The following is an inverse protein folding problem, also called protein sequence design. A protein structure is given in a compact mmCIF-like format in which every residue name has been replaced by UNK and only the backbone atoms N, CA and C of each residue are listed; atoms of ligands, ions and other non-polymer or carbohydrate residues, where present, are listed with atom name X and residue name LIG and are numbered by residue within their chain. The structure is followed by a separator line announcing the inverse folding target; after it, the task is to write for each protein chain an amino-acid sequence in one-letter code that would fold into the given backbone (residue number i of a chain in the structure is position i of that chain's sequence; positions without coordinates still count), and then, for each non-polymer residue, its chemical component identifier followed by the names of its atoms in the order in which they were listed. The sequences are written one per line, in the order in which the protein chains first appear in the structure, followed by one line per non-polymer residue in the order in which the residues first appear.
data_IF_852605806842
#
_entry.id   IF_852605806842
#
_cell.length_a   1.000
_cell.length_b   1.000
_cell.length_c   1.000
_cell.angle_alpha   90.00
_cell.angle_beta   90.00
_cell.angle_gamma   90.00
#
_symmetry.space_group_name_H-M   'P 1'
#
loop_
_entity.id
_entity.type
_entity.pdbx_description
1 polymer ?
#
# COMPACT_ATOMS: atom_id res chain seq x y z
N UNK A 1 28.37 12.47 27.77
CA UNK A 1 27.21 11.22 26.89
C UNK A 1 28.29 10.63 25.56
N UNK A 2 27.99 9.20 26.07
CA UNK A 2 28.28 8.71 24.72
C UNK A 2 28.27 8.88 23.59
N UNK A 3 28.46 8.74 22.35
CA UNK A 3 28.34 9.04 21.13
C UNK A 3 27.38 7.86 20.64
N UNK A 4 26.98 7.00 21.15
CA UNK A 4 25.72 5.91 21.26
C UNK A 4 24.35 6.43 22.11
N UNK A 5 24.43 7.40 23.01
CA UNK A 5 23.64 7.54 23.61
C UNK A 5 23.42 8.94 23.14
N UNK A 6 23.58 9.70 21.94
CA UNK A 6 23.11 10.82 21.51
C UNK A 6 23.56 10.70 20.45
N UNK A 7 23.09 9.22 19.46
CA UNK A 7 22.62 8.63 18.52
C UNK A 7 21.85 8.07 18.40
N UNK A 8 21.08 7.70 19.56
CA UNK A 8 19.48 7.10 19.84
C UNK A 8 18.90 8.50 20.52
N UNK A 9 19.56 9.23 20.61
CA UNK A 9 18.73 10.49 21.40
C UNK A 9 18.23 11.36 19.82
N UNK A 10 18.70 11.15 19.05
CA UNK A 10 18.72 11.41 17.27
C UNK A 10 17.85 10.87 16.72
N UNK A 11 17.05 9.47 16.84
CA UNK A 11 16.55 8.58 16.15
C UNK A 11 15.03 9.31 15.91
N UNK A 12 14.83 9.79 14.72
CA UNK A 12 13.84 9.85 14.67
C UNK A 12 12.56 8.88 14.38
N UNK A 13 11.51 8.90 15.41
CA UNK A 13 10.56 7.72 14.99
C UNK A 13 9.80 7.82 13.88
N UNK A 14 9.80 6.94 13.20
CA UNK A 14 9.22 6.47 11.44
C UNK A 14 7.59 7.72 11.56
N UNK A 15 7.56 8.40 10.69
CA UNK A 15 6.38 8.92 10.54
C UNK A 15 5.57 8.94 9.63
N UNK A 16 4.19 9.54 9.44
CA UNK A 16 3.89 9.47 7.82
C UNK A 16 2.41 11.09 8.31
N UNK A 17 2.72 11.70 7.43
CA UNK A 17 1.63 12.72 7.65
C UNK A 17 0.25 12.30 6.35
N UNK A 18 -0.53 12.53 6.90
CA UNK A 18 -2.21 12.45 6.47
C UNK A 18 -2.80 13.58 6.31
N UNK A 19 -3.15 14.00 5.07
CA UNK A 19 -4.36 14.68 5.33
C UNK A 19 -5.66 14.28 4.87
N UNK A 20 -6.63 14.88 5.37
CA UNK A 20 -7.83 14.46 5.62
C UNK A 20 -8.74 15.56 5.09
N UNK A 21 -9.93 15.42 4.81
CA UNK A 21 -11.09 16.34 4.28
C UNK A 21 -12.36 16.27 4.93
N UNK A 22 -11.93 16.93 6.19
CA UNK A 22 -13.62 16.67 6.90
C UNK A 22 -14.99 17.12 6.36
N UNK A 23 -14.56 17.88 5.42
CA UNK A 23 -15.82 18.67 4.39
C UNK A 23 -16.45 17.38 3.42
N UNK A 24 -17.91 17.14 4.15
CA UNK A 24 -18.17 16.14 3.35
C UNK A 24 -18.85 16.64 2.07
N UNK A 25 -19.38 17.96 1.88
CA UNK A 25 -19.88 18.45 1.26
C UNK A 25 -18.77 18.65 -0.40
N UNK A 26 -17.56 19.07 -0.19
CA UNK A 26 -16.86 18.91 -0.74
C UNK A 26 -16.08 17.72 -1.51
N UNK A 27 -16.22 16.61 -0.28
CA UNK A 27 -16.28 15.02 -0.91
C UNK A 27 -16.88 14.50 -1.91
N UNK A 28 -18.31 15.11 -1.37
CA UNK A 28 -19.76 14.36 -2.43
C UNK A 28 -19.68 15.37 -4.04
N UNK A 29 -19.26 16.61 -3.89
CA UNK A 29 -18.79 17.48 -4.91
C UNK A 29 -17.77 16.81 -5.85
N UNK A 30 -16.46 16.26 -5.21
CA UNK A 30 -15.30 15.42 -6.01
C UNK A 30 -15.86 14.18 -6.47
N UNK A 31 -16.75 13.86 -6.00
CA UNK A 31 -17.07 11.91 -6.68
C UNK A 31 -18.31 12.33 -7.92
N UNK A 32 -19.01 13.47 -7.64
CA UNK A 32 -19.53 14.02 -8.54
C UNK A 32 -18.77 14.83 -9.96
N UNK A 33 -17.59 15.71 -9.80
CA UNK A 33 -16.95 15.93 -11.00
C UNK A 33 -16.25 14.75 -11.65
N UNK A 34 -15.47 13.92 -10.68
CA UNK A 34 -15.04 12.41 -10.84
C UNK A 34 -16.28 11.74 -12.11
N UNK A 35 -17.31 11.56 -11.65
CA UNK A 35 -18.17 11.10 -12.48
C UNK A 35 -18.82 11.56 -13.76
N UNK A 36 -18.23 13.56 -13.95
CA UNK A 36 -18.55 14.20 -14.92
C UNK A 36 -17.26 14.23 -15.78
N UNK A 37 -15.76 14.22 -15.28
CA UNK A 37 -14.67 13.91 -15.79
C UNK A 37 -14.58 12.33 -16.96
N UNK A 38 -15.23 11.03 -15.92
CA UNK A 38 -15.42 10.08 -16.82
C UNK A 38 -16.14 10.00 -18.07
N UNK A 39 -17.55 10.53 -17.60
CA UNK A 39 -18.60 10.62 -18.89
C UNK A 39 -17.82 11.03 -20.09
N UNK A 40 -17.10 12.43 -19.97
CA UNK A 40 -16.52 13.13 -21.00
C UNK A 40 -15.34 12.41 -21.35
N UNK A 41 -14.56 11.85 -20.90
CA UNK A 41 -13.49 10.86 -21.44
C UNK A 41 -14.18 9.63 -22.32
N UNK A 42 -15.49 9.23 -21.53
CA UNK A 42 -16.23 8.14 -22.10
C UNK A 42 -16.88 9.06 -23.88
N UNK A 43 -17.07 9.76 -24.03
CA UNK A 43 -17.69 10.63 -25.05
C UNK A 43 -16.34 11.42 -25.88
N UNK A 44 -15.01 11.52 -25.46
CA UNK A 44 -14.04 11.33 -26.32
C UNK A 44 -13.81 10.06 -26.73
N UNK A 45 -13.62 9.29 -26.25
CA UNK A 45 -13.42 7.52 -26.85
C UNK A 45 -14.35 7.43 -28.29
N UNK A 46 -15.39 7.51 -27.72
CA UNK A 46 -17.14 7.55 -28.43
C UNK A 46 -16.72 8.01 -30.20
N UNK A 47 -16.56 9.38 -29.89
CA UNK A 47 -16.50 10.16 -31.06
C UNK A 47 -15.03 10.03 -31.46
N UNK A 48 -13.95 9.46 -31.17
CA UNK A 48 -12.88 8.62 -31.93
C UNK A 48 -12.91 7.21 -32.50
N UNK A 49 -13.57 6.60 -32.15
CA UNK A 49 -14.30 5.46 -32.47
C UNK A 49 -15.12 5.58 -33.54
N UNK A 50 -16.05 6.62 -33.56
CA UNK A 50 -16.99 6.50 -34.62
C UNK A 50 -17.30 8.13 -35.24
N UNK A 51 -15.55 8.48 -35.88
CA UNK A 51 -15.65 9.56 -36.67
C UNK A 51 -16.78 10.01 -37.87
N UNK A 52 -17.80 10.28 -37.54
CA UNK A 52 -18.83 10.98 -38.67
C UNK A 52 -18.36 11.30 -39.84
N UNK A 53 -19.52 10.96 -41.07
CA UNK A 53 -18.51 10.88 -42.59
C UNK A 53 -18.53 13.06 -42.39
N UNK A 54 -18.91 13.52 -41.71
CA UNK A 54 -18.95 14.93 -41.71
C UNK A 54 -17.45 15.82 -41.40
N UNK A 55 -16.59 15.54 -41.63
CA UNK A 55 -15.14 16.18 -41.23
C UNK A 55 -14.81 17.74 -41.71
N UNK A 56 -15.71 18.14 -42.55
CA UNK A 56 -16.14 19.48 -43.18
C UNK A 56 -16.96 20.36 -42.63
N UNK A 57 -17.63 20.02 -41.63
CA UNK A 57 -17.97 21.19 -40.95
C UNK A 57 -16.77 22.15 -39.98
N UNK A 58 -17.08 23.09 -39.99
CA UNK A 58 -16.45 24.39 -38.80
C UNK A 58 -16.69 24.18 -37.41
N UNK A 59 -15.48 23.08 -37.21
CA UNK A 59 -15.52 22.23 -35.72
C UNK A 59 -15.72 21.24 -35.72
N UNK A 60 -14.61 20.31 -35.34
CA UNK A 60 -14.51 18.94 -35.44
C UNK A 60 -15.01 18.49 -34.33
N UNK A 61 -16.52 17.50 -34.46
CA UNK A 61 -17.04 17.00 -33.11
C UNK A 61 -16.14 16.62 -31.81
N UNK A 62 -14.26 16.06 -32.71
CA UNK A 62 -13.80 15.65 -31.41
C UNK A 62 -13.00 17.05 -30.49
N UNK A 63 -12.67 17.97 -31.25
CA UNK A 63 -12.73 19.33 -30.55
C UNK A 63 -13.28 19.58 -29.05
N UNK A 64 -15.13 19.63 -29.68
CA UNK A 64 -16.06 19.58 -28.84
C UNK A 64 -15.82 18.57 -27.29
N UNK A 65 -16.05 17.48 -27.88
CA UNK A 65 -15.47 17.02 -26.49
C UNK A 65 -14.39 16.74 -25.99
N UNK A 66 -13.36 17.06 -26.45
CA UNK A 66 -11.85 17.53 -26.14
C UNK A 66 -12.30 18.60 -24.95
N UNK A 67 -12.76 19.44 -25.54
CA UNK A 67 -13.04 20.49 -25.01
C UNK A 67 -13.87 20.46 -23.30
N UNK A 68 -14.96 19.96 -23.59
CA UNK A 68 -15.67 19.31 -22.57
C UNK A 68 -14.77 18.44 -21.26
N UNK A 69 -14.09 17.56 -22.17
CA UNK A 69 -12.77 16.76 -20.72
C UNK A 69 -11.85 18.37 -19.96
N UNK A 70 -11.48 18.81 -21.23
CA UNK A 70 -11.00 19.90 -20.30
C UNK A 70 -11.43 20.65 -19.31
N UNK A 71 -13.16 20.80 -19.46
CA UNK A 71 -13.71 21.87 -18.84
C UNK A 71 -13.85 20.88 -17.74
N UNK A 72 -14.22 19.67 -17.71
CA UNK A 72 -14.43 19.05 -16.29
C UNK A 72 -13.38 18.59 -15.59
N UNK A 73 -12.04 18.61 -16.67
CA UNK A 73 -10.58 18.57 -15.54
C UNK A 73 -10.36 20.09 -15.08
N UNK A 74 -10.64 20.58 -15.39
CA UNK A 74 -10.51 22.14 -14.31
C UNK A 74 -11.28 22.33 -13.39
N UNK A 75 -12.56 21.86 -13.43
CA UNK A 75 -13.57 21.31 -12.53
C UNK A 75 -12.87 20.93 -11.00
N UNK A 76 -12.81 19.44 -11.55
CA UNK A 76 -12.24 18.50 -10.81
C UNK A 76 -10.63 19.31 -10.00
N UNK A 77 -10.09 20.23 -10.70
CA UNK A 77 -8.68 20.53 -10.32
C UNK A 77 -9.32 21.50 -9.45
N UNK A 78 -9.79 22.28 -9.21
CA UNK A 78 -10.33 22.87 -8.83
C UNK A 78 -10.89 22.76 -7.55
N UNK A 79 -12.04 22.03 -7.19
CA UNK A 79 -12.52 21.37 -6.26
C UNK A 79 -11.65 20.66 -5.20
N UNK A 80 -10.18 19.92 -6.19
CA UNK A 80 -9.32 19.60 -5.43
C UNK A 80 -8.39 20.22 -4.42
N UNK A 81 -8.34 21.53 -4.95
CA UNK A 81 -7.74 22.57 -4.23
C UNK A 81 -8.17 23.39 -3.27
N UNK A 82 -9.58 23.63 -3.15
CA UNK A 82 -10.71 23.69 -1.89
C UNK A 82 -10.91 22.77 -0.97
N UNK A 83 -10.44 21.50 -1.60
CA UNK A 83 -10.48 20.45 -0.43
C UNK A 83 -9.33 20.36 0.35
N UNK A 84 -7.94 20.67 -0.49
CA UNK A 84 -6.62 20.53 0.03
C UNK A 84 -6.49 21.43 1.19
N UNK A 85 -7.30 22.97 0.64
CA UNK A 85 -7.23 24.21 1.86
C UNK A 85 -8.20 23.74 3.21
N UNK A 86 -9.44 22.86 3.02
CA UNK A 86 -10.31 22.91 3.57
C UNK A 86 -9.35 20.82 4.64
N UNK A 87 -8.59 20.45 4.14
CA UNK A 87 -7.89 19.32 4.78
C UNK A 87 -6.93 19.85 6.41
N UNK A 88 -7.20 18.63 7.05
CA UNK A 88 -6.39 18.77 8.34
C UNK A 88 -5.40 17.60 7.47
N UNK A 89 -4.17 18.47 8.58
CA UNK A 89 -2.64 16.58 8.08
C UNK A 89 -2.71 16.56 9.68
N UNK A 90 -2.36 15.18 10.13
CA UNK A 90 -2.50 13.95 11.32
C UNK A 90 -1.11 13.70 10.22
N UNK A 91 0.48 14.24 11.43
CA UNK A 91 1.59 13.29 11.52
C UNK A 91 1.28 12.13 12.67
N UNK A 92 1.29 10.83 12.41
CA UNK A 92 0.75 9.39 12.45
C UNK A 92 2.37 9.42 12.90
N UNK A 93 2.93 8.94 14.11
CA UNK A 93 4.09 8.39 14.60
C UNK A 93 3.96 6.83 15.00
N UNK A 94 4.88 6.17 14.65
CA UNK A 94 5.12 4.42 15.25
C UNK A 94 4.88 4.43 16.29
N UNK A 95 4.31 3.33 16.91
CA UNK A 95 3.96 3.50 18.11
C UNK A 95 5.10 2.03 18.34
N UNK A 96 5.32 1.80 19.50
CA UNK A 96 6.40 0.93 20.06
C UNK A 96 6.00 -0.67 19.83
N UNK A 97 5.92 -1.39 18.93
CA UNK A 97 5.64 -2.71 18.40
C UNK A 97 4.91 -3.82 20.09
N UNK A 98 5.24 -3.77 21.34
CA UNK A 98 4.76 -4.14 22.51
C UNK A 98 3.55 -3.29 22.66
N UNK A 99 3.17 -1.72 22.53
CA UNK A 99 2.19 -1.21 22.70
C UNK A 99 1.03 -1.19 21.83
N UNK A 100 1.40 -1.32 20.62
CA UNK A 100 0.95 -1.12 19.53
C UNK A 100 0.44 -2.74 19.55
N UNK A 101 0.80 -4.10 19.94
CA UNK A 101 -0.20 -5.51 20.41
C UNK A 101 -0.90 -5.17 21.20
N UNK A 102 -0.46 -4.35 22.02
CA UNK A 102 -1.18 -4.29 23.38
C UNK A 102 -2.68 -3.54 22.82
N UNK A 103 -2.91 -2.61 22.16
CA UNK A 103 -3.91 -1.81 21.81
C UNK A 103 -4.58 -2.78 20.73
N UNK A 104 -3.92 -3.56 19.93
CA UNK A 104 -5.21 -4.70 19.02
C UNK A 104 -5.82 -5.36 20.52
N UNK A 105 -5.32 -6.27 21.91
CA UNK A 105 -5.90 -6.39 22.35
C UNK A 105 -7.29 -5.72 23.59
N UNK A 106 -6.57 -4.74 23.38
CA UNK A 106 -7.83 -3.75 24.39
C UNK A 106 -9.10 -3.63 23.24
N UNK A 107 -8.60 -3.87 21.99
CA UNK A 107 -9.76 -3.43 20.86
C UNK A 107 -10.51 -5.01 20.40
N UNK A 108 -11.15 -4.94 21.49
CA UNK A 108 -11.89 -6.97 21.01
C UNK A 108 -12.88 -6.98 19.55
N UNK A 109 -12.32 -8.08 18.88
CA UNK A 109 -13.36 -8.23 17.88
C UNK A 109 -14.52 -8.42 17.63
N UNK A 110 -15.05 -7.96 17.07
CA UNK A 110 -16.71 -7.69 16.69
C UNK A 110 -17.45 -9.60 17.18
N UNK A 111 -18.27 -9.52 18.17
CA UNK A 111 -18.83 -10.52 18.57
C UNK A 111 -19.10 -11.48 16.78
N UNK A 112 -19.11 -12.66 17.03
CA UNK A 112 -19.30 -13.20 15.52
C UNK A 112 -18.55 -12.81 14.48
N UNK A 113 -17.57 -12.66 14.54
CA UNK A 113 -16.39 -12.28 13.20
C UNK A 113 -15.09 -12.67 13.73
N UNK A 114 -15.01 -13.30 12.63
CA UNK A 114 -13.12 -13.94 12.64
C UNK A 114 -12.49 -12.84 12.21
N UNK A 115 -12.25 -12.16 13.38
CA UNK A 115 -11.41 -10.97 12.79
C UNK A 115 -10.29 -11.00 13.99
N UNK A 116 -8.80 -10.67 14.07
CA UNK A 116 -8.07 -10.55 15.01
C UNK A 116 -8.55 -9.49 16.17
N UNK A 117 -8.80 -8.25 15.50
CA UNK A 117 -9.17 -6.88 16.62
C UNK A 117 -10.34 -6.53 15.98
N UNK A 118 -11.33 -5.48 16.41
CA UNK A 118 -12.21 -4.97 15.54
C UNK A 118 -11.29 -3.42 14.79
N UNK A 119 -11.77 -3.24 13.66
CA UNK A 119 -10.55 -2.33 13.15
C UNK A 119 -11.46 -0.64 12.83
N UNK A 120 -12.82 -0.51 12.93
CA UNK A 120 -13.40 0.12 13.43
C UNK A 120 -12.92 1.00 14.72
N UNK A 121 -12.64 0.53 15.76
CA UNK A 121 -12.19 1.11 17.17
C UNK A 121 -10.61 1.54 16.95
N UNK A 122 -10.01 0.33 16.53
CA UNK A 122 -8.71 -0.25 16.74
C UNK A 122 -7.68 1.30 16.17
N UNK A 123 -8.24 1.51 14.57
CA UNK A 123 -7.22 2.60 14.13
C UNK A 123 -7.40 3.51 14.59
N UNK A 124 -8.48 3.72 15.36
CA UNK A 124 -8.72 5.41 16.17
C UNK A 124 -8.15 5.81 17.62
N UNK A 125 -8.73 4.66 18.08
CA UNK A 125 -7.39 4.26 19.18
C UNK A 125 -6.16 4.45 18.71
N UNK A 126 -5.44 4.04 18.30
CA UNK A 126 -4.23 4.02 18.09
C UNK A 126 -3.65 5.75 17.40
N UNK A 127 -4.39 6.51 16.94
CA UNK A 127 -4.53 7.47 16.34
C UNK A 127 -4.54 8.21 17.18
N UNK A 128 -5.34 8.54 18.19
CA UNK A 128 -5.53 9.38 19.37
C UNK A 128 -4.42 9.61 20.27
N UNK A 129 -3.18 8.02 20.33
CA UNK A 129 -2.16 8.13 21.54
C UNK A 129 -0.94 8.38 20.28
N UNK A 130 -1.18 8.37 19.27
CA UNK A 130 0.43 8.69 17.96
C UNK A 130 -0.10 9.82 17.16
N UNK A 131 -0.47 10.46 17.03
CA UNK A 131 -1.06 11.38 15.97
C UNK A 131 -0.80 12.78 16.35
N UNK A 132 -0.11 13.69 15.93
CA UNK A 132 -0.42 15.02 15.73
C UNK A 132 -1.15 15.84 15.06
N UNK A 133 -1.42 17.22 14.76
CA UNK A 133 -2.23 18.18 14.03
C UNK A 133 -0.61 18.58 13.83
N UNK A 134 -0.76 18.82 12.46
CA UNK A 134 0.34 19.86 11.74
C UNK A 134 -0.43 20.40 11.17
N UNK A 135 0.12 22.04 11.27
CA UNK A 135 -0.65 23.46 10.93
C UNK A 135 -0.21 23.66 9.49
N UNK A 136 0.09 25.08 8.77
CA UNK A 136 0.49 25.33 7.80
C UNK A 136 1.54 25.64 7.68
N UNK A 137 2.45 26.41 8.82
CA UNK A 137 3.36 26.29 8.65
C UNK A 137 4.67 25.25 9.28
N UNK A 138 3.97 23.80 9.47
CA UNK A 138 4.84 22.41 10.12
C UNK A 138 4.84 22.52 11.22
N UNK A 139 3.87 23.28 11.99
CA UNK A 139 4.51 22.90 13.81
C UNK A 139 3.23 22.01 14.24
N UNK A 140 3.68 21.40 15.00
CA UNK A 140 2.64 19.93 15.71
C UNK A 140 2.23 20.70 17.28
N UNK A 141 1.30 20.29 16.88
CA UNK A 141 0.08 20.37 17.94
C UNK A 141 -0.33 18.95 18.38
N UNK A 142 -0.79 19.35 20.06
CA UNK A 142 -1.67 18.65 20.33
C UNK A 142 -2.98 18.16 20.12
N UNK A 143 -3.70 16.98 19.74
CA UNK A 143 -5.08 17.46 19.67
C UNK A 143 -5.23 16.59 21.27
N UNK A 144 -6.81 17.37 21.42
CA UNK A 144 -7.23 17.24 23.10
C UNK A 144 -8.15 16.10 22.40
N UNK A 145 -8.85 15.52 24.19
CA UNK A 145 -9.72 14.17 23.90
C UNK A 145 -11.17 15.24 23.38
N UNK A 146 -11.40 16.33 23.51
CA UNK A 146 -12.97 16.77 23.01
C UNK A 146 -12.47 16.76 21.61
N UNK A 147 -11.53 17.21 20.56
CA UNK A 147 -10.98 17.71 19.31
C UNK A 147 -11.79 16.50 18.72
N UNK A 148 -10.61 14.97 19.69
CA UNK A 148 -10.75 13.98 18.81
C UNK A 148 -12.17 13.40 18.41
N UNK A 149 -12.93 14.11 19.77
CA UNK A 149 -14.26 13.29 19.81
C UNK A 149 -15.39 14.14 18.23
N UNK A 150 -14.68 15.24 18.12
CA UNK A 150 -15.24 15.81 16.96
C UNK A 150 -14.81 14.85 15.78
N UNK A 151 -13.59 15.33 15.89
CA UNK A 151 -12.92 14.90 14.56
C UNK A 151 -13.22 13.10 14.06
N UNK A 152 -13.61 12.49 15.27
CA UNK A 152 -14.14 10.96 14.95
C UNK A 152 -15.81 11.18 13.93
N UNK A 153 -16.55 11.96 14.53
CA UNK A 153 -17.68 12.55 14.26
C UNK A 153 -18.01 13.08 12.76
N UNK A 154 -17.29 13.84 12.50
CA UNK A 154 -16.78 14.42 10.88
C UNK A 154 -16.27 13.59 10.18
N UNK A 155 -15.09 12.31 10.95
CA UNK A 155 -14.50 11.29 9.69
C UNK A 155 -15.95 10.34 8.83
N UNK A 156 -15.33 10.91 7.36
CA UNK A 156 -15.79 9.70 6.30
C UNK A 156 -15.56 8.36 6.57
N UNK A 157 -16.27 7.47 6.17
CA UNK A 157 -15.95 6.00 6.25
C UNK A 157 -14.44 5.92 5.36
N UNK A 158 -14.45 6.48 3.83
CA UNK A 158 -13.07 7.05 3.24
C UNK A 158 -11.83 7.79 3.83
N UNK A 159 -12.01 8.44 4.95
CA UNK A 159 -10.77 9.04 5.55
C UNK A 159 -11.15 8.11 6.83
N UNK A 160 -11.59 7.46 7.38
CA UNK A 160 -10.92 6.11 8.03
C UNK A 160 -10.05 4.84 7.43
N UNK A 161 -10.57 4.59 6.59
CA UNK A 161 -9.45 4.11 5.79
C UNK A 161 -8.37 4.34 5.14
N UNK A 162 -8.33 5.78 4.84
CA UNK A 162 -6.85 6.37 5.03
C UNK A 162 -6.18 6.45 6.48
N UNK A 163 -6.45 6.67 7.27
CA UNK A 163 -5.95 6.70 8.71
C UNK A 163 -5.41 5.18 9.03
N UNK A 164 -6.61 4.45 8.69
CA UNK A 164 -5.91 2.76 8.88
C UNK A 164 -5.08 2.61 7.92
N UNK A 165 -4.65 2.51 6.71
CA UNK A 165 -3.59 2.35 5.33
C UNK A 165 -2.73 3.10 6.32
N UNK A 166 -2.29 4.38 6.84
CA UNK A 166 -1.24 5.29 7.24
C UNK A 166 -0.78 4.67 8.16
N UNK A 167 -1.53 4.37 9.53
CA UNK A 167 -1.51 3.70 10.72
C UNK A 167 -0.42 2.08 10.56
N UNK A 168 -1.11 1.67 9.50
CA UNK A 168 -0.58 0.69 9.10
C UNK A 168 0.71 0.06 8.30
N UNK A 169 1.36 1.59 7.33
CA UNK A 169 2.18 1.71 6.68
C UNK A 169 3.08 2.07 7.89
N UNK A 170 3.09 2.98 9.06
CA UNK A 170 4.18 3.29 9.40
C UNK A 170 4.24 2.39 10.83
N UNK A 171 3.60 1.65 10.78
CA UNK A 171 3.66 0.73 12.33
C UNK A 171 4.33 -0.94 11.78
N UNK A 172 3.76 -1.21 10.07
CA UNK A 172 4.29 -2.25 9.52
C UNK A 172 5.78 -2.11 8.59
N UNK A 173 5.13 -1.30 7.83
CA UNK A 173 6.40 -0.71 7.01
C UNK A 173 7.79 -0.40 7.02
N UNK A 174 7.61 0.92 8.45
CA UNK A 174 8.59 1.89 8.63
C UNK A 174 8.65 1.22 10.39
N UNK A 175 7.93 0.94 10.83
CA UNK A 175 7.98 1.03 12.44
C UNK A 175 9.16 0.07 12.78
N UNK A 176 9.35 -0.99 12.64
CA UNK A 176 10.02 -1.99 13.62
C UNK A 176 10.44 -3.82 12.72
N UNK A 177 9.51 -4.05 11.77
CA UNK A 177 9.41 -4.93 11.17
C UNK A 177 10.35 -5.33 10.08
N UNK A 178 11.26 -4.22 9.66
CA UNK A 178 12.11 -4.11 8.56
C UNK A 178 13.56 -4.45 9.24
N UNK A 179 13.72 -4.83 10.08
CA UNK A 179 15.11 -5.38 10.36
C UNK A 179 14.50 -7.01 10.19
N UNK A 180 15.77 -7.43 9.43
CA UNK A 180 15.22 -8.55 8.03
C UNK A 180 15.81 -9.56 9.35
N UNK A 181 16.08 -10.00 10.40
CA UNK A 181 16.45 -10.74 11.65
C UNK A 181 15.15 -11.98 11.63
N UNK A 182 14.34 -12.01 10.77
CA UNK A 182 13.24 -12.58 10.93
C UNK A 182 12.33 -13.15 9.21
N UNK A 183 12.57 -12.02 8.13
CA UNK A 183 11.94 -12.04 7.67
C UNK A 183 13.19 -13.37 6.84
N UNK A 184 12.80 -14.07 5.91
CA UNK A 184 13.63 -15.58 5.33
C UNK A 184 15.05 -15.10 4.04
N UNK A 185 15.29 -13.30 4.52
CA UNK A 185 16.68 -12.67 3.60
C UNK A 185 17.72 -13.14 4.63
N UNK A 186 17.34 -14.23 5.87
CA UNK A 186 18.62 -14.15 6.52
C UNK A 186 19.56 -15.01 4.97
N UNK A 187 20.56 -14.56 4.74
CA UNK A 187 21.58 -15.39 3.48
C UNK A 187 21.82 -16.38 4.14
N UNK A 188 20.96 -17.33 3.05
CA UNK A 188 21.68 -18.88 3.20
C UNK A 188 23.55 -18.27 3.14
N UNK A 189 23.62 -19.16 4.58
CA UNK A 189 24.69 -19.64 4.87
C UNK A 189 25.62 -20.19 3.87
N UNK A 190 26.55 -20.27 2.89
CA UNK A 190 27.07 -21.32 1.77
C UNK A 190 26.95 -22.78 2.55
N UNK A 191 26.43 -23.45 2.06
CA UNK A 191 26.47 -25.07 2.14
C UNK A 191 27.84 -25.21 2.71
N UNK A 192 28.19 -26.06 3.69
CA UNK A 192 29.67 -26.17 4.27
C UNK A 192 30.29 -27.19 3.26
N UNK A 193 29.98 -27.61 2.32
CA UNK A 193 30.29 -28.38 1.23
C UNK A 193 31.11 -27.70 -0.03
N UNK A 194 31.45 -26.55 0.33
CA UNK A 194 32.17 -25.53 -0.71
C UNK A 194 33.88 -25.18 0.08
N UNK A 195 33.83 -25.19 1.41
CA UNK A 195 35.30 -25.32 2.34
C UNK A 195 35.77 -26.17 2.46
N UNK A 196 35.40 -27.72 1.60
CA UNK A 196 36.53 -28.91 2.04
C UNK A 196 36.94 -29.09 0.73
N UNK A 197 37.97 -28.80 0.23
CA UNK A 197 39.31 -28.47 -0.60
C UNK A 197 39.17 -30.26 -0.59
N UNK A 198 39.26 -30.82 -1.54
CA UNK A 198 40.12 -32.30 -1.93
C UNK A 198 41.16 -32.26 -1.99
N UNK A 199 41.26 -32.94 -1.06
CA UNK A 199 42.72 -33.55 -1.04
C UNK A 199 43.56 -33.93 -2.37
N UNK A 200 44.72 -33.32 -2.36
CA UNK A 200 45.14 -33.43 -3.75
C UNK A 200 45.56 -35.54 -4.70
N UNK A 201 45.55 -35.59 -5.61
CA UNK A 201 45.39 -36.64 -6.16
C UNK A 201 46.42 -37.51 -5.77
N UNK A 202 47.05 -38.42 -4.77
CA UNK A 202 48.37 -39.27 -4.98
C UNK A 202 47.90 -40.65 -6.02
N UNK A 203 48.64 -40.84 -7.14
CA UNK A 203 48.55 -42.01 -8.00
C UNK A 203 49.21 -43.56 -7.13
N UNK A 204 47.96 -44.16 -7.60
CA UNK A 204 48.89 -45.57 -7.58
C UNK A 204 47.28 -47.07 -7.90
N UNK A 205 47.77 -47.70 -9.33
CA UNK A 205 47.63 -48.31 -9.36
C UNK A 205 46.53 -49.67 -9.09
N UNK A 206 45.55 -50.09 -9.92
CA UNK A 206 45.09 -51.41 -10.60
C UNK A 206 44.52 -51.87 -10.36
N UNK A 207 43.62 -52.11 -12.05
CA UNK A 207 43.50 -52.94 -12.50
C UNK A 207 42.31 -53.98 -12.60
N UNK A 208 41.50 -53.75 -13.42
CA UNK A 208 40.69 -55.34 -14.27
C UNK A 208 39.50 -55.39 -13.88
N UNK A 209 38.17 -55.56 -15.07
CA UNK A 209 37.60 -56.82 -15.01
C UNK A 209 35.83 -56.49 -15.34
N UNK A 210 35.15 -56.78 -16.17
CA UNK A 210 33.59 -57.34 -16.22
C UNK A 210 32.93 -56.08 -16.83
N UNK A 211 32.58 -56.49 -18.14
CA UNK A 211 31.62 -57.29 -19.46
C UNK A 211 30.37 -56.93 -18.45
N UNK A 212 29.81 -56.54 -19.54
CA UNK A 212 28.13 -56.51 -19.72
C UNK A 212 27.04 -55.97 -20.95
N UNK A 213 26.83 -56.47 -21.27
CA UNK A 213 26.07 -55.48 -22.84
C UNK A 213 24.81 -55.07 -22.48
N UNK A 214 24.27 -54.20 -23.81
CA UNK A 214 23.01 -53.75 -24.14
C UNK A 214 22.14 -54.77 -24.44
N UNK A 215 21.06 -54.67 -25.09
CA UNK A 215 19.67 -53.48 -25.19
C UNK A 215 18.09 -53.75 -24.90
N UNK A 216 17.45 -52.94 -24.47
CA UNK A 216 16.21 -52.58 -24.91
C UNK A 216 14.74 -53.66 -25.11
N UNK A 217 13.76 -52.67 -24.65
CA UNK A 217 12.35 -53.45 -24.56
C UNK A 217 11.61 -52.35 -25.00
N UNK A 218 10.96 -51.96 -25.81
CA UNK A 218 9.36 -51.18 -25.86
C UNK A 218 8.18 -51.66 -25.70
N UNK A 219 7.03 -51.58 -25.11
CA UNK A 219 5.58 -51.25 -25.84
C UNK A 219 5.02 -50.08 -25.28
N UNK A 220 4.10 -49.95 -26.49
CA UNK A 220 2.91 -48.90 -26.68
C UNK A 220 1.45 -49.62 -26.10
N UNK A 221 0.38 -48.20 -25.87
CA UNK A 221 -1.17 -48.86 -26.02
C UNK A 221 -1.97 -47.43 -25.60
N UNK A 222 -2.23 -46.19 -26.12
CA UNK A 222 -3.46 -46.11 -26.54
C UNK A 222 -4.52 -46.14 -26.28
N UNK A 223 -5.76 -45.08 -26.05
CA UNK A 223 -6.96 -45.41 -26.62
C UNK A 223 -8.49 -45.28 -25.90
N UNK A 224 -8.99 -44.45 -25.14
CA UNK A 224 -10.10 -44.69 -25.34
C UNK A 224 -11.19 -42.93 -25.22
N UNK A 225 -11.97 -42.75 -26.03
CA UNK A 225 -12.82 -41.20 -25.90
C UNK A 225 -14.36 -41.99 -25.50
N UNK A 226 -15.36 -41.07 -25.01
CA UNK A 226 -16.54 -41.10 -25.54
C UNK A 226 -17.62 -41.28 -23.74
N UNK A 227 -18.19 -40.29 -23.67
CA UNK A 227 -19.33 -39.71 -22.91
C UNK A 227 -19.64 -38.26 -23.07
#
# INVERSE_FOLDING_TARGET
MSAFGEQLAKRKTASTDVSLCLDGELATQREAAVAELIQAAKHVDQVRKNPGADQRSVGSPIRAAEKEYEAASERLAAIEEEMRDASVTLRIRAVPFADYNLFQTRNRPRPGKDELYNPLTFFLYVARRSAVYVDAEGEEHKIDEHEWDKFEKDLSDGEHEKLAQAIVEVNRSRGLQGTAFLSRSSASTPSSSETSEPPAPKASRRSASGAGSRPKSTRTSTTKKAG
#
